data_IF_537629508068
#
_entry.id   IF_537629508068
#
_cell.length_a   1.000
_cell.length_b   1.000
_cell.length_c   1.000
_cell.angle_alpha   90.00
_cell.angle_beta   90.00
_cell.angle_gamma   90.00
#
_symmetry.space_group_name_H-M   'P 1'
#
loop_
_entity.id
_entity.type
_entity.pdbx_description
1 polymer ?
#
# COMPACT_ATOMS: atom_id res chain seq x y z
N UNK A 1 -24.86 65.14 48.06
CA UNK A 1 -23.24 65.62 48.50
C UNK A 1 -22.37 64.38 48.41
N UNK A 2 -21.32 64.32 48.04
CA UNK A 2 -20.05 63.12 48.62
C UNK A 2 -19.74 62.11 47.55
N UNK A 3 -18.73 61.91 47.01
CA UNK A 3 -18.07 61.19 46.52
C UNK A 3 -18.25 59.54 45.76
N UNK A 4 -17.65 59.43 44.74
CA UNK A 4 -17.36 58.44 43.51
C UNK A 4 -15.83 58.01 44.21
N UNK A 5 -15.94 56.95 44.74
CA UNK A 5 -14.11 56.82 44.98
C UNK A 5 -13.80 56.21 43.20
N UNK A 6 -13.27 56.22 42.63
CA UNK A 6 -12.25 55.51 41.52
C UNK A 6 -11.50 54.51 42.01
N UNK A 7 -11.28 53.46 42.15
CA UNK A 7 -10.07 52.46 42.43
C UNK A 7 -9.26 52.52 40.99
N UNK A 8 -8.17 53.12 41.08
CA UNK A 8 -6.96 52.82 39.81
C UNK A 8 -6.13 51.71 40.21
N UNK A 9 -5.91 51.17 39.30
CA UNK A 9 -5.38 49.87 38.53
C UNK A 9 -4.07 49.98 38.77
N UNK A 10 -3.38 48.86 39.53
CA UNK A 10 -1.73 48.80 39.34
C UNK A 10 -2.33 47.52 38.59
N UNK A 11 -1.84 47.06 37.18
CA UNK A 11 -1.74 45.85 36.01
C UNK A 11 -0.17 45.40 36.15
N UNK A 12 0.31 44.42 37.33
CA UNK A 12 1.62 43.82 36.93
C UNK A 12 1.67 43.00 35.61
N UNK A 13 2.18 43.55 34.91
CA UNK A 13 2.63 42.82 33.38
C UNK A 13 3.90 42.05 33.91
N UNK A 14 3.52 40.56 33.97
CA UNK A 14 4.52 39.79 33.88
C UNK A 14 5.10 39.75 32.52
N UNK A 15 6.06 39.36 31.96
CA UNK A 15 6.90 39.35 30.73
C UNK A 15 7.63 37.83 31.04
N UNK A 16 6.61 37.20 30.08
CA UNK A 16 6.96 35.38 29.96
C UNK A 16 8.36 35.74 28.79
N UNK A 17 9.65 35.56 29.32
CA UNK A 17 10.53 34.38 28.19
C UNK A 17 10.42 33.24 27.76
N UNK A 18 9.31 33.06 26.62
CA UNK A 18 9.28 31.99 26.09
C UNK A 18 10.94 31.62 25.83
N UNK A 19 11.47 30.73 26.40
CA UNK A 19 12.89 30.22 25.33
C UNK A 19 13.04 29.24 24.13
N UNK A 20 13.39 30.13 23.24
CA UNK A 20 13.24 29.62 21.99
C UNK A 20 14.05 27.68 22.06
N UNK A 21 13.04 27.33 22.28
CA UNK A 21 13.76 25.69 21.94
C UNK A 21 14.33 25.82 21.25
N UNK A 22 15.55 24.83 20.21
CA UNK A 22 15.82 24.89 19.24
C UNK A 22 15.27 23.90 17.94
N UNK A 23 14.23 24.19 16.69
CA UNK A 23 14.08 23.07 16.08
C UNK A 23 14.86 21.89 15.88
N UNK A 24 13.84 20.65 15.95
CA UNK A 24 14.58 19.46 15.86
C UNK A 24 15.59 19.58 14.14
N UNK A 25 16.78 18.88 14.37
CA UNK A 25 16.95 18.75 12.62
C UNK A 25 16.30 17.70 11.90
N UNK A 26 15.91 17.78 11.03
CA UNK A 26 15.33 16.81 10.21
C UNK A 26 16.04 15.62 10.12
N UNK A 27 15.11 14.26 10.61
CA UNK A 27 16.02 12.98 10.77
C UNK A 27 16.26 12.56 9.16
N UNK A 28 17.12 12.53 8.95
CA UNK A 28 18.14 11.41 7.76
C UNK A 28 16.71 10.51 7.66
N UNK A 29 15.83 10.43 6.57
CA UNK A 29 14.95 9.10 6.43
C UNK A 29 15.82 8.15 5.86
N UNK A 30 15.75 7.02 6.37
CA UNK A 30 16.13 5.57 6.12
C UNK A 30 15.67 5.37 4.96
N UNK A 31 16.63 5.44 3.72
CA UNK A 31 16.43 4.88 2.26
C UNK A 31 15.84 3.80 2.08
N UNK A 32 14.44 3.83 1.31
CA UNK A 32 13.61 2.36 1.48
C UNK A 32 15.12 1.67 0.00
N UNK A 33 15.52 0.93 -0.08
CA UNK A 33 15.96 -0.11 -1.19
C UNK A 33 14.83 -1.16 -1.76
N UNK A 34 14.30 -0.83 -3.17
CA UNK A 34 13.55 -2.11 -3.73
C UNK A 34 14.58 -2.21 -4.98
N UNK A 35 14.54 -3.33 -5.16
CA UNK A 35 14.57 -4.43 -6.00
C UNK A 35 14.06 -5.56 -6.49
N UNK A 36 14.95 -6.54 -7.15
CA UNK A 36 13.51 -8.12 -7.49
C UNK A 36 14.24 -8.82 -6.48
N UNK A 37 15.10 -8.73 -5.65
CA UNK A 37 15.10 -9.77 -4.68
C UNK A 37 13.77 -9.65 -3.35
N UNK A 38 13.61 -8.21 -3.47
CA UNK A 38 12.63 -7.66 -2.37
C UNK A 38 11.16 -7.98 -2.81
N UNK A 39 10.82 -8.99 -3.50
CA UNK A 39 9.58 -10.05 -3.63
C UNK A 39 10.03 -11.32 -3.76
N UNK A 40 9.93 -11.79 -2.37
CA UNK A 40 9.99 -13.03 -2.25
C UNK A 40 8.84 -14.24 -1.96
N UNK A 41 8.98 -15.55 -1.82
CA UNK A 41 7.31 -15.83 -1.44
C UNK A 41 6.36 -15.02 -0.56
N UNK A 42 5.34 -15.25 -0.91
CA UNK A 42 4.39 -14.25 -0.31
C UNK A 42 3.71 -15.03 1.28
N UNK A 43 3.44 -16.54 0.97
CA UNK A 43 3.29 -17.61 2.35
C UNK A 43 4.31 -17.79 2.88
N UNK A 44 5.51 -17.51 3.07
CA UNK A 44 6.70 -17.62 4.05
C UNK A 44 7.69 -16.33 4.68
N UNK A 45 7.42 -15.17 3.34
CA UNK A 45 8.32 -14.22 4.39
C UNK A 45 7.20 -13.27 4.82
N UNK A 46 5.70 -13.20 4.35
CA UNK A 46 4.49 -11.94 4.68
C UNK A 46 3.88 -12.35 5.69
N UNK A 47 3.05 -11.53 6.33
CA UNK A 47 2.12 -12.01 7.11
C UNK A 47 0.82 -11.76 6.51
N UNK A 48 -0.17 -12.79 6.66
CA UNK A 48 -1.35 -12.77 6.17
C UNK A 48 -2.41 -11.46 6.61
N UNK A 49 -3.20 -10.88 5.73
CA UNK A 49 -3.94 -9.62 6.85
C UNK A 49 -5.11 -9.94 6.01
N UNK A 50 -5.94 -10.48 6.61
CA UNK A 50 -7.88 -11.01 5.70
C UNK A 50 -7.22 -11.87 4.17
N UNK A 51 -7.27 -10.91 3.11
CA UNK A 51 -7.19 -11.37 2.45
C UNK A 51 -5.64 -10.61 0.96
N UNK A 52 -4.83 -10.47 1.81
CA UNK A 52 -3.78 -9.60 1.28
C UNK A 52 -2.54 -10.11 2.13
N UNK A 53 -1.40 -9.93 2.11
CA UNK A 53 -0.18 -9.86 2.54
C UNK A 53 0.95 -8.78 2.68
N UNK A 54 1.60 -8.61 4.16
CA UNK A 54 2.08 -7.55 4.47
C UNK A 54 3.56 -7.82 5.03
N UNK A 55 4.45 -7.34 4.74
CA UNK A 55 5.80 -7.44 4.93
C UNK A 55 6.51 -5.74 5.01
N UNK A 56 7.88 -5.60 5.80
CA UNK A 56 8.54 -4.73 6.02
C UNK A 56 10.33 -4.78 5.68
N UNK A 57 10.36 -3.87 4.36
CA UNK A 57 11.92 -3.94 3.69
C UNK A 57 12.84 -3.37 4.96
N UNK A 58 12.36 -2.55 5.93
CA UNK A 58 13.40 -2.22 6.87
C UNK A 58 13.34 -2.61 8.15
N UNK A 59 12.04 -3.87 8.19
CA UNK A 59 12.61 -5.05 9.78
C UNK A 59 11.28 -4.19 10.37
N UNK A 60 10.05 -3.26 10.07
CA UNK A 60 9.30 -2.94 10.97
C UNK A 60 7.97 -3.76 10.49
N UNK A 61 7.85 -5.24 10.48
CA UNK A 61 6.54 -5.75 10.11
C UNK A 61 5.80 -5.73 11.19
N UNK A 62 5.69 -5.53 12.81
CA UNK A 62 5.13 -4.84 13.68
C UNK A 62 4.37 -3.81 13.20
N UNK A 63 4.53 -2.85 12.76
CA UNK A 63 4.33 -1.49 12.57
C UNK A 63 3.58 -1.64 11.10
N UNK A 64 4.08 -2.06 10.54
CA UNK A 64 3.45 -2.07 9.09
C UNK A 64 1.76 -3.43 9.62
N UNK A 65 2.02 -4.51 9.96
CA UNK A 65 0.97 -5.23 10.43
C UNK A 65 -0.20 -4.62 11.55
N UNK A 66 0.42 -3.15 12.39
CA UNK A 66 -0.49 -2.58 12.87
C UNK A 66 -1.30 -1.75 12.28
N UNK A 67 -0.50 -1.14 11.33
CA UNK A 67 -1.46 -0.17 10.55
C UNK A 67 -2.41 -0.76 9.78
N UNK A 68 -2.05 -1.93 9.42
CA UNK A 68 -3.18 -2.94 8.81
C UNK A 68 -3.84 -3.34 9.23
N UNK A 69 -4.11 -3.87 10.93
CA UNK A 69 -5.47 -3.69 11.37
C UNK A 69 -6.06 -2.55 12.02
N UNK A 70 -5.39 -1.09 11.68
CA UNK A 70 -6.46 -0.22 12.26
C UNK A 70 -7.56 -0.07 11.92
N UNK A 71 -8.88 -0.37 13.08
CA UNK A 71 -10.13 0.11 12.34
C UNK A 71 -9.89 1.57 11.85
N UNK A 72 -9.81 2.71 12.28
CA UNK A 72 -9.49 3.95 11.55
C UNK A 72 -9.02 4.41 10.11
N UNK A 73 -8.20 3.36 9.88
CA UNK A 73 -7.07 3.55 9.33
C UNK A 73 -5.82 4.41 9.49
N UNK A 74 -4.74 4.06 9.28
CA UNK A 74 -3.20 4.53 9.32
C UNK A 74 -2.34 4.97 8.88
N UNK A 75 -1.48 5.71 8.60
CA UNK A 75 -0.45 5.65 7.64
C UNK A 75 0.49 4.39 8.08
N UNK A 76 0.70 3.44 6.96
CA UNK A 76 1.62 2.67 7.11
C UNK A 76 3.65 3.56 6.94
N UNK A 77 4.19 2.71 8.05
CA UNK A 77 5.44 3.07 8.19
C UNK A 77 6.37 2.58 6.68
N UNK A 78 7.28 3.65 6.66
CA UNK A 78 8.49 3.43 5.70
C UNK A 78 8.74 1.84 5.16
N UNK A 79 8.98 1.14 4.61
CA UNK A 79 9.32 -0.03 3.89
C UNK A 79 8.12 -1.10 3.74
N UNK A 80 7.31 -0.74 4.07
CA UNK A 80 5.75 -1.33 4.47
C UNK A 80 5.40 -1.96 2.72
N UNK A 81 5.39 -3.33 2.52
CA UNK A 81 5.15 -4.28 1.92
C UNK A 81 3.87 -4.36 1.75
N UNK A 82 2.97 -4.40 0.41
CA UNK A 82 1.52 -5.26 0.20
C UNK A 82 1.40 -5.87 -0.68
N UNK A 83 0.63 -6.74 -0.86
CA UNK A 83 0.61 -7.90 -1.96
C UNK A 83 -0.84 -8.21 -1.71
N UNK A 84 -1.65 -8.01 -3.01
CA UNK A 84 -2.86 -8.98 -2.83
C UNK A 84 -2.62 -10.38 -3.94
N UNK A 85 -1.84 -9.57 -5.15
CA UNK A 85 -1.81 -10.84 -5.51
C UNK A 85 -0.17 -11.40 -6.23
N UNK A 86 0.47 -12.32 -6.65
CA UNK A 86 1.84 -12.57 -6.68
C UNK A 86 2.30 -11.66 -7.60
N UNK A 87 1.85 -11.28 -8.50
CA UNK A 87 2.22 -10.52 -9.40
C UNK A 87 2.20 -8.59 -9.43
N UNK A 88 1.78 -8.65 -8.41
CA UNK A 88 1.79 -7.17 -8.08
C UNK A 88 1.90 -6.69 -6.54
N UNK A 89 2.75 -5.41 -6.75
CA UNK A 89 2.90 -4.80 -5.20
C UNK A 89 2.83 -3.40 -4.83
N UNK A 90 2.95 -2.91 -3.45
CA UNK A 90 3.31 -1.52 -3.40
C UNK A 90 3.76 -1.60 -2.32
N UNK A 91 5.38 -1.22 -1.99
CA UNK A 91 5.78 -0.48 -1.01
C UNK A 91 5.91 1.41 -0.60
N UNK A 92 5.54 1.30 0.56
CA UNK A 92 6.14 2.35 1.51
C UNK A 92 7.50 2.88 1.46
N UNK A 93 7.66 3.73 0.47
CA UNK A 93 8.80 4.43 0.48
C UNK A 93 9.18 5.56 1.63
N UNK A 94 10.23 6.03 1.96
CA UNK A 94 11.01 7.31 2.69
C UNK A 94 9.43 8.65 2.42
N UNK A 95 9.18 9.36 3.67
CA UNK A 95 9.01 10.24 3.56
C UNK A 95 9.35 11.78 2.53
N UNK A 96 7.84 12.01 1.74
CA UNK A 96 8.50 12.77 0.64
C UNK A 96 8.27 12.46 -0.71
N UNK A 97 9.33 10.81 -0.41
CA UNK A 97 9.50 10.64 -1.79
C UNK A 97 8.28 10.47 -3.06
N UNK A 98 7.15 10.59 -2.76
CA UNK A 98 6.28 10.76 -3.86
C UNK A 98 4.59 11.09 -3.06
N UNK A 99 4.82 12.84 -3.24
CA UNK A 99 3.74 13.57 -1.86
C UNK A 99 2.21 13.05 -2.73
N UNK A 100 2.38 13.07 -3.64
CA UNK A 100 1.46 12.27 -4.72
C UNK A 100 0.22 10.86 -4.08
N UNK A 101 1.43 10.17 -4.19
CA UNK A 101 0.79 8.79 -3.97
C UNK A 101 1.20 8.36 -2.17
N UNK A 102 1.47 9.76 -1.48
CA UNK A 102 1.67 9.26 -0.17
C UNK A 102 3.10 8.46 -0.16
N UNK A 103 3.68 8.75 -0.83
CA UNK A 103 5.17 7.81 -0.72
C UNK A 103 4.93 6.17 -1.12
N UNK A 104 3.33 5.92 -1.72
CA UNK A 104 3.41 4.57 -2.12
C UNK A 104 4.05 4.33 -3.47
N UNK A 105 4.95 3.37 -3.75
CA UNK A 105 5.29 3.22 -5.05
C UNK A 105 4.53 2.00 -5.53
N UNK A 106 4.39 1.55 -6.70
CA UNK A 106 3.81 0.59 -7.59
C UNK A 106 4.37 -0.45 -8.20
N UNK A 107 4.14 -1.86 -8.31
CA UNK A 107 5.27 -2.72 -9.00
C UNK A 107 4.20 -3.76 -9.52
N UNK A 108 4.51 -4.13 -10.79
CA UNK A 108 4.13 -4.90 -11.50
C UNK A 108 5.49 -5.98 -11.89
N UNK A 109 5.43 -7.15 -11.36
CA UNK A 109 6.14 -8.23 -11.26
C UNK A 109 5.64 -9.75 -12.39
N UNK A 110 6.80 -9.95 -12.48
CA UNK A 110 6.98 -11.29 -13.34
C UNK A 110 7.22 -12.10 -12.08
N UNK A 111 6.70 -13.15 -11.91
CA UNK A 111 7.00 -14.55 -11.20
C UNK A 111 7.41 -15.93 -11.14
N UNK A 112 8.18 -16.83 -11.52
CA UNK A 112 8.05 -17.76 -11.70
C UNK A 112 8.71 -18.14 -10.21
N UNK A 113 9.17 -19.60 -10.39
CA UNK A 113 9.81 -20.52 -9.27
C UNK A 113 11.31 -20.53 -9.11
N UNK A 114 11.58 -19.24 -9.76
CA UNK A 114 13.42 -18.71 -9.19
C UNK A 114 13.15 -17.60 -8.79
N UNK A 115 12.19 -16.88 -8.53
CA UNK A 115 11.68 -15.49 -7.75
C UNK A 115 10.61 -14.64 -8.27
N UNK A 116 10.98 -12.96 -8.31
CA UNK A 116 10.37 -12.32 -8.91
C UNK A 116 11.37 -11.27 -9.44
N UNK A 117 11.15 -11.00 -10.91
CA UNK A 117 11.64 -9.69 -11.35
C UNK A 117 10.68 -8.79 -11.62
N UNK A 118 11.58 -7.30 -11.41
CA UNK A 118 10.59 -6.11 -11.18
C UNK A 118 10.37 -6.02 -13.14
N UNK A 119 8.85 -5.99 -13.18
CA UNK A 119 8.88 -5.20 -15.08
C UNK A 119 8.44 -4.20 -15.14
N UNK A 120 7.86 -3.53 -14.53
CA UNK A 120 7.59 -1.92 -14.15
C UNK A 120 7.30 -1.49 -12.55
N UNK A 121 7.81 -0.49 -12.16
CA UNK A 121 7.29 0.04 -11.24
C UNK A 121 7.23 1.42 -11.75
N UNK A 122 6.59 2.15 -10.55
CA UNK A 122 6.05 4.02 -10.76
C UNK A 122 5.36 4.67 -9.68
N UNK A 123 4.83 5.43 -9.94
CA UNK A 123 3.74 6.05 -9.11
C UNK A 123 2.55 6.50 -9.78
N UNK A 124 2.23 7.56 -10.04
CA UNK A 124 0.39 8.22 -10.39
C UNK A 124 0.45 7.62 -11.74
N UNK A 125 1.74 6.97 -12.67
CA UNK A 125 1.97 6.98 -13.86
C UNK A 125 1.64 5.30 -14.72
N UNK A 126 2.16 4.81 -13.10
CA UNK A 126 2.01 3.12 -13.82
C UNK A 126 0.84 2.27 -14.09
N UNK A 127 1.11 1.57 -14.75
CA UNK A 127 -0.14 0.63 -15.45
C UNK A 127 0.84 -0.77 -15.02
N UNK A 128 -0.39 -1.84 -14.75
CA UNK A 128 -0.47 -2.62 -14.95
C UNK A 128 -0.29 -3.59 -15.60
N UNK A 129 0.07 -5.22 -16.32
CA UNK A 129 0.06 -5.92 -17.30
C UNK A 129 -1.33 -5.38 -18.07
N UNK A 130 -2.72 -5.48 -17.58
CA UNK A 130 -3.78 -5.60 -18.26
C UNK A 130 -3.97 -3.64 -19.45
N UNK A 131 -3.10 -2.80 -18.71
CA UNK A 131 -2.97 -1.41 -18.90
C UNK A 131 -3.99 -0.78 -18.47
N UNK A 132 -3.86 -1.19 -16.73
CA UNK A 132 -5.13 -0.36 -16.00
C UNK A 132 -3.84 0.43 -14.70
N UNK A 133 -4.42 1.37 -14.71
CA UNK A 133 -3.81 2.17 -14.00
C UNK A 133 -3.90 1.79 -12.28
N UNK A 134 -2.40 1.63 -11.40
CA UNK A 134 -2.26 1.07 -10.44
C UNK A 134 -2.65 2.37 -9.42
N UNK A 135 -2.27 3.59 -9.56
CA UNK A 135 -2.66 4.85 -8.34
C UNK A 135 -4.25 4.76 -8.56
N UNK A 136 -4.77 5.03 -9.37
CA UNK A 136 -5.94 5.59 -10.16
C UNK A 136 -7.25 4.65 -9.17
N UNK A 137 -6.68 3.38 -8.93
CA UNK A 137 -7.58 2.25 -8.30
C UNK A 137 -7.57 2.43 -7.04
N UNK A 138 -6.13 2.82 -6.48
CA UNK A 138 -5.85 3.19 -5.07
C UNK A 138 -6.64 4.77 -4.42
N UNK A 139 -6.57 5.01 -5.26
CA UNK A 139 -6.84 7.19 -4.54
C UNK A 139 -7.85 7.01 -4.13
N UNK A 140 -9.43 6.38 -4.05
CA UNK A 140 -10.44 6.59 -3.51
C UNK A 140 -10.23 5.73 -2.27
N UNK A 141 -8.85 4.85 -1.95
CA UNK A 141 -8.78 4.76 -0.08
C UNK A 141 -7.90 5.71 0.13
N UNK A 142 -7.57 6.67 -0.18
CA UNK A 142 -6.62 7.38 0.33
C UNK A 142 -6.77 8.00 1.73
N UNK A 143 -8.16 8.72 2.10
CA UNK A 143 -7.61 9.12 3.25
C UNK A 143 -9.42 8.04 3.86
N UNK A 144 -9.37 7.21 5.08
CA UNK A 144 -8.48 7.46 5.91
C UNK A 144 -7.26 6.79 5.93
N UNK A 145 -7.35 5.45 5.19
CA UNK A 145 -6.90 4.04 4.77
C UNK A 145 -5.25 4.08 3.97
N UNK A 146 -4.68 5.21 3.43
CA UNK A 146 -3.20 5.48 2.88
C UNK A 146 -2.93 4.69 1.72
N UNK A 147 -4.24 4.88 0.69
CA UNK A 147 -4.39 4.33 -0.60
C UNK A 147 -4.36 2.91 -0.43
N UNK A 148 -4.47 2.14 1.08
CA UNK A 148 -5.05 0.74 0.60
C UNK A 148 -6.39 0.16 0.38
N UNK A 149 -6.65 -0.01 -0.19
CA UNK A 149 -7.69 -0.64 -1.12
C UNK A 149 -8.14 -1.82 -0.69
N UNK A 150 -9.59 -1.96 0.42
CA UNK A 150 -9.85 -3.17 0.70
C UNK A 150 -11.54 -3.35 0.62
N UNK A 151 -12.28 -3.88 0.97
CA UNK A 151 -13.21 -4.10 1.49
C UNK A 151 -13.94 -2.89 2.11
N UNK A 152 -15.07 -2.34 1.64
CA UNK A 152 -15.59 -1.23 3.05
C UNK A 152 -14.07 0.32 2.55
N UNK A 153 -13.50 0.25 2.23
CA UNK A 153 -12.71 1.04 1.88
C UNK A 153 -12.73 2.27 0.64
N UNK A 154 -14.18 1.96 0.33
CA UNK A 154 -14.96 2.82 -0.76
C UNK A 154 -14.03 2.81 -1.95
N UNK A 155 -13.83 1.40 -2.52
CA UNK A 155 -12.78 1.52 -3.65
C UNK A 155 -14.31 0.85 -4.56
N UNK A 156 -13.41 0.63 -6.03
CA UNK A 156 -14.39 -0.01 -6.87
C UNK A 156 -13.93 -1.35 -7.00
N UNK A 157 -14.72 -2.19 -6.90
CA UNK A 157 -14.46 -3.69 -6.61
C UNK A 157 -13.51 -3.89 -8.22
N UNK A 158 -12.57 -4.84 -7.60
CA UNK A 158 -11.54 -5.42 -9.18
C UNK A 158 -12.29 -7.00 -9.84
N UNK A 159 -12.49 -6.73 -10.59
CA UNK A 159 -13.25 -7.99 -11.59
C UNK A 159 -12.76 -9.04 -11.28
N UNK A 160 -11.56 -9.75 -10.02
CA UNK A 160 -11.21 -10.85 -9.52
C UNK A 160 -12.14 -10.87 -7.98
N UNK A 161 -13.07 -11.81 -7.57
CA UNK A 161 -13.34 -12.16 -6.04
C UNK A 161 -12.08 -12.79 -5.34
N UNK A 162 -12.70 -12.99 -3.97
CA UNK A 162 -11.31 -13.13 -2.72
C UNK A 162 -11.17 -14.75 -3.23
N UNK A 163 -11.92 -15.38 -3.98
CA UNK A 163 -11.38 -16.89 -3.82
C UNK A 163 -10.79 -16.92 -5.00
N UNK A 164 -10.72 -16.11 -6.20
CA UNK A 164 -9.75 -16.15 -7.24
C UNK A 164 -8.48 -15.31 -6.49
N UNK A 165 -7.83 -14.25 -5.86
CA UNK A 165 -6.93 -13.75 -5.42
C UNK A 165 -6.13 -15.13 -4.26
N UNK A 166 -7.05 -15.65 -3.30
CA UNK A 166 -6.51 -16.66 -2.45
C UNK A 166 -5.98 -18.09 -3.39
N UNK A 167 -6.90 -18.23 -4.57
CA UNK A 167 -6.18 -19.77 -5.03
C UNK A 167 -4.60 -19.09 -6.11
N UNK A 168 -4.64 -18.05 -6.46
CA UNK A 168 -3.21 -17.22 -6.91
C UNK A 168 -2.19 -17.07 -5.98
N UNK A 169 -2.68 -16.76 -4.61
CA UNK A 169 -1.56 -16.78 -3.28
C UNK A 169 -1.26 -18.22 -2.94
N UNK A 170 -2.39 -18.96 -3.00
CA UNK A 170 -1.49 -20.31 -3.04
C UNK A 170 -0.85 -21.02 -3.87
N UNK A 171 -0.96 -20.39 -5.09
CA UNK A 171 -0.54 -21.23 -6.11
C UNK A 171 1.06 -19.87 -6.57
N UNK A 172 1.27 -19.67 -5.98
CA UNK A 172 2.12 -18.82 -5.47
C UNK A 172 3.79 -19.65 -6.38
N UNK A 173 3.91 -19.20 -7.66
CA UNK A 173 5.09 -20.62 -7.92
C UNK A 173 6.72 -20.01 -7.30
N UNK A 174 6.67 -18.79 -6.33
CA UNK A 174 7.96 -18.73 -5.58
C UNK A 174 8.06 -19.37 -4.22
N UNK A 175 7.00 -20.34 -3.86
CA UNK A 175 6.68 -20.81 -2.81
C UNK A 175 6.70 -22.31 -3.02
N UNK A 176 6.95 -22.85 -3.89
CA UNK A 176 7.07 -24.23 -4.03
C UNK A 176 6.14 -24.75 -4.58
N UNK A 177 5.06 -25.67 -4.40
CA UNK A 177 4.40 -26.75 -4.29
C UNK A 177 3.13 -26.05 -4.25
N UNK A 178 1.94 -25.85 -4.46
CA UNK A 178 0.98 -24.90 -4.58
C UNK A 178 -0.05 -26.25 -3.46
N UNK A 179 -0.59 -25.14 -2.80
CA UNK A 179 -1.74 -25.39 -1.52
C UNK A 179 -2.92 -25.22 -2.23
N UNK A 180 -3.46 -26.27 -2.57
CA UNK A 180 -4.95 -25.94 -3.08
C UNK A 180 -5.78 -25.98 -2.30
N UNK A 181 -7.04 -25.35 -2.06
CA UNK A 181 -8.20 -25.51 -1.29
C UNK A 181 -9.55 -25.96 -2.13
N UNK A 182 -10.69 -26.44 -1.53
CA UNK A 182 -11.86 -26.57 -2.52
C UNK A 182 -12.30 -25.47 -3.34
N UNK A 183 -12.11 -25.80 -4.51
CA UNK A 183 -12.89 -24.70 -5.90
C UNK A 183 -11.67 -23.90 -6.36
N UNK A 184 -9.97 -23.90 -5.94
CA UNK A 184 -9.33 -23.39 -6.56
C UNK A 184 -8.98 -23.65 -8.15
N UNK A 185 -9.47 -24.87 -8.14
CA UNK A 185 -9.06 -25.25 -9.55
C UNK A 185 -10.25 -24.53 -10.38
N UNK A 186 -11.20 -24.40 -9.77
CA UNK A 186 -12.10 -23.65 -10.75
C UNK A 186 -11.62 -21.99 -11.01
N UNK A 187 -11.10 -21.29 -9.99
CA UNK A 187 -11.29 -19.83 -9.11
C UNK A 187 -9.63 -19.42 -10.59
N UNK A 188 -9.03 -20.75 -10.61
CA UNK A 188 -7.67 -20.73 -11.41
C UNK A 188 -7.86 -20.83 -12.85
N UNK A 189 -8.86 -21.88 -12.94
CA UNK A 189 -9.81 -21.53 -14.74
C UNK A 189 -10.20 -20.75 -15.10
N UNK A 190 -11.23 -19.93 -14.10
CA UNK A 190 -11.74 -18.67 -14.78
C UNK A 190 -10.63 -17.98 -14.79
N UNK A 191 -9.58 -17.38 -13.80
CA UNK A 191 -8.50 -16.75 -13.68
C UNK A 191 -8.13 -16.42 -15.29
N UNK A 192 -8.13 -17.89 -15.99
CA UNK A 192 -6.66 -18.07 -16.93
C UNK A 192 -7.82 -18.28 -18.51
N UNK A 193 -9.46 -18.34 -18.33
CA UNK A 193 -10.01 -17.89 -19.37
C UNK A 193 -10.60 -16.46 -19.41
N UNK A 194 -10.72 -15.80 -18.18
CA UNK A 194 -10.64 -14.06 -18.13
C UNK A 194 -9.58 -13.77 -18.99
N UNK A 195 -8.33 -14.16 -18.71
CA UNK A 195 -6.91 -13.31 -19.58
C UNK A 195 -7.17 -13.29 -20.74
N UNK A 196 -7.11 -14.96 -21.31
CA UNK A 196 -7.37 -15.30 -22.44
C UNK A 196 -8.22 -14.58 -23.59
N UNK A 197 -9.63 -14.24 -22.85
CA UNK A 197 -10.65 -13.33 -23.42
C UNK A 197 -10.12 -11.99 -23.63
N UNK A 198 -9.98 -11.19 -22.60
CA UNK A 198 -9.22 -9.78 -22.39
C UNK A 198 -8.12 -9.87 -23.48
N UNK A 199 -7.27 -10.69 -23.63
CA UNK A 199 -5.63 -10.65 -24.71
C UNK A 199 -6.38 -10.84 -26.03
N UNK A 200 -7.23 -11.64 -26.37
CA UNK A 200 -8.17 -11.85 -27.48
C UNK A 200 -9.26 -10.62 -28.00
N UNK A 201 -9.68 -10.09 -27.35
CA UNK A 201 -10.77 -8.83 -27.55
C UNK A 201 -9.79 -7.40 -27.65
N UNK A 202 -8.45 -7.54 -26.46
CA UNK A 202 -7.54 -6.51 -26.95
C UNK A 202 -6.67 -6.80 -28.04
N UNK A 203 -6.34 -7.63 -28.61
CA UNK A 203 -5.85 -8.04 -30.17
C UNK A 203 -6.98 -7.33 -31.17
N UNK A 204 -8.07 -7.70 -31.11
CA UNK A 204 -9.37 -7.65 -31.87
C UNK A 204 -9.40 -6.30 -32.10
N UNK A 205 -9.69 -5.51 -31.11
CA UNK A 205 -9.67 -3.84 -30.99
C UNK A 205 -8.24 -2.91 -31.52
N UNK A 206 -7.34 -3.97 -31.66
CA UNK A 206 -5.95 -3.39 -32.43
C UNK A 206 -5.78 -3.17 -33.84
N UNK A 207 -7.03 -4.23 -34.16
CA UNK A 207 -7.06 -4.57 -35.68
C UNK A 207 -7.68 -3.56 -36.36
N UNK A 208 -8.51 -2.88 -35.69
CA UNK A 208 -9.47 -2.26 -36.34
C UNK A 208 -9.47 -0.57 -35.37
#
# INVERSE_FOLDING_TARGET
MRWYVAALGLGLASASMAADAPAPSPATATVVNVDNNSFQCMRKTMLPVRHFYVDNLLGNQAGTLAAANAPKGAIYPAGSVVQLVPTEAMVKREPGFSPATGDWEFFELEVNDQGSKIGKRGFAEVNNRFGKNCFTCHVPARDPWDFICETGHNCEPIPIDHKMTGALQRSDPRCGAPEPQDGDAMALFKLRAMVVIGSTVGWFKSLF
#
